data_IF_360795686577
#
_entry.id   IF_360795686577
#
_cell.length_a   1.000
_cell.length_b   1.000
_cell.length_c   1.000
_cell.angle_alpha   90.00
_cell.angle_beta   90.00
_cell.angle_gamma   90.00
#
_symmetry.space_group_name_H-M   'P 1'
#
loop_
_entity.id
_entity.type
_entity.pdbx_description
1 polymer ?
#
# COMPACT_ATOMS: atom_id res chain seq x y z
N UNK A 1 -10.88 -0.66 -12.94
CA UNK A 1 -10.92 -0.98 -11.32
C UNK A 1 -9.86 -0.88 -10.47
N UNK A 2 -8.05 -2.17 -10.89
CA UNK A 2 -7.52 -1.66 -10.21
C UNK A 2 -6.84 -0.31 -10.37
N UNK A 3 -6.97 0.24 -10.98
CA UNK A 3 -5.81 1.69 -11.42
C UNK A 3 -6.95 2.35 -10.58
N UNK A 4 -8.03 2.63 -10.66
CA UNK A 4 -9.00 3.60 -9.91
C UNK A 4 -7.89 3.38 -8.28
N UNK A 5 -7.96 2.03 -7.32
CA UNK A 5 -7.85 1.57 -6.55
C UNK A 5 -6.18 1.79 -6.32
N UNK A 6 -5.40 1.61 -6.98
CA UNK A 6 -3.95 2.35 -7.03
C UNK A 6 -3.66 3.43 -6.73
N UNK A 7 -4.28 4.42 -7.93
CA UNK A 7 -4.68 5.57 -7.45
C UNK A 7 -4.87 6.14 -6.39
N UNK A 8 -6.19 6.12 -5.94
CA UNK A 8 -6.57 6.18 -4.75
C UNK A 8 -5.98 6.33 -3.50
N UNK A 9 -4.75 4.73 -3.41
CA UNK A 9 -4.44 4.71 -2.60
C UNK A 9 -2.72 5.20 -2.85
N UNK A 10 -2.79 5.77 -3.90
CA UNK A 10 -1.65 6.64 -3.82
C UNK A 10 -2.27 7.96 -3.25
N UNK A 11 -3.17 8.23 -3.26
CA UNK A 11 -3.89 9.94 -2.84
C UNK A 11 -4.15 9.79 -1.79
N UNK A 12 -4.99 8.63 -1.28
CA UNK A 12 -5.00 8.34 0.42
C UNK A 12 -4.08 8.35 1.35
N UNK A 13 -2.98 7.55 0.69
CA UNK A 13 -1.67 7.56 1.32
C UNK A 13 -0.75 8.90 1.72
N UNK A 14 -0.82 9.77 0.39
CA UNK A 14 -0.28 10.93 0.97
C UNK A 14 -0.91 11.68 1.45
N UNK A 15 -2.26 11.84 1.43
CA UNK A 15 -3.09 12.67 2.72
C UNK A 15 -2.72 12.11 4.00
N UNK A 16 -2.68 11.08 4.41
CA UNK A 16 -2.38 10.47 5.40
C UNK A 16 -0.90 10.94 5.97
N UNK A 17 0.30 10.68 5.09
CA UNK A 17 1.36 11.46 5.77
C UNK A 17 1.29 13.17 5.44
N UNK A 18 0.73 13.73 4.81
CA UNK A 18 0.48 15.17 4.68
C UNK A 18 -0.41 16.07 6.31
N UNK A 19 -1.03 15.01 6.29
CA UNK A 19 -1.44 15.40 7.83
C UNK A 19 -1.61 14.38 8.96
N UNK A 20 -0.65 14.13 8.73
CA UNK A 20 0.11 13.64 10.24
C UNK A 20 0.56 13.98 11.15
N UNK A 21 0.26 13.92 12.12
CA UNK A 21 0.55 14.71 13.48
C UNK A 21 1.57 14.24 14.33
N UNK A 22 2.56 13.64 13.21
CA UNK A 22 3.70 13.36 14.39
C UNK A 22 4.99 13.71 12.99
N UNK A 23 6.27 13.77 13.70
CA UNK A 23 7.15 14.18 12.93
C UNK A 23 7.55 13.19 11.81
N UNK A 24 7.53 13.25 10.47
CA UNK A 24 8.07 12.12 9.61
C UNK A 24 9.34 12.40 9.76
N UNK A 25 9.76 10.57 10.16
CA UNK A 25 11.31 10.54 9.83
C UNK A 25 12.32 10.77 8.82
N UNK A 26 13.46 10.68 8.50
CA UNK A 26 13.83 10.24 7.18
C UNK A 26 13.77 8.97 6.71
N UNK A 27 13.59 7.95 7.69
CA UNK A 27 13.05 6.66 6.93
C UNK A 27 11.63 6.34 6.57
N UNK A 28 10.96 7.28 7.32
CA UNK A 28 9.47 6.93 6.88
C UNK A 28 9.21 7.41 5.67
N UNK A 29 9.77 8.52 5.31
CA UNK A 29 9.72 9.16 4.18
C UNK A 29 10.42 8.64 2.75
N UNK A 30 11.21 7.58 3.21
CA UNK A 30 12.36 6.85 2.39
C UNK A 30 11.19 5.82 1.59
N UNK A 31 10.67 5.19 2.58
CA UNK A 31 9.60 3.61 3.02
C UNK A 31 8.31 3.93 1.81
N UNK A 32 8.02 5.48 2.53
CA UNK A 32 6.94 6.10 1.58
C UNK A 32 6.43 6.08 0.21
N UNK A 33 8.14 6.45 -0.23
CA UNK A 33 8.26 7.17 -1.71
C UNK A 33 8.55 5.80 -2.15
N UNK A 34 9.37 5.03 -1.78
CA UNK A 34 9.73 3.85 -2.14
C UNK A 34 8.00 3.11 -2.46
N UNK A 35 7.14 2.87 -1.66
CA UNK A 35 5.80 2.77 -1.59
C UNK A 35 4.68 3.08 -2.85
N UNK A 36 4.87 4.78 -3.10
CA UNK A 36 4.21 5.19 -3.94
C UNK A 36 5.06 4.88 -5.22
N UNK A 37 6.50 4.89 -5.43
CA UNK A 37 7.19 4.28 -6.89
C UNK A 37 6.59 3.02 -7.32
N UNK A 38 6.21 1.81 -6.36
CA UNK A 38 6.00 0.90 -6.49
C UNK A 38 4.54 0.53 -6.93
N UNK A 39 3.59 1.80 -6.39
CA UNK A 39 2.39 1.61 -6.69
C UNK A 39 2.50 2.59 -8.65
N UNK A 40 2.94 3.78 -9.07
CA UNK A 40 3.12 4.10 -10.29
C UNK A 40 3.86 3.31 -11.09
N UNK A 41 4.44 2.68 -10.52
CA UNK A 41 4.73 1.07 -11.36
C UNK A 41 3.94 0.14 -11.64
N UNK A 42 3.45 -0.21 -10.78
CA UNK A 42 2.21 -1.26 -11.29
C UNK A 42 1.00 -0.14 -11.92
N UNK A 43 0.88 0.88 -11.59
CA UNK A 43 -0.33 1.77 -12.78
C UNK A 43 0.24 1.63 -14.10
N UNK A 44 1.36 2.22 -14.57
CA UNK A 44 2.34 2.01 -15.56
C UNK A 44 2.10 0.85 -16.08
N UNK A 45 2.40 -0.44 -15.80
CA UNK A 45 2.23 -1.71 -16.23
C UNK A 45 0.55 -2.59 -15.67
N UNK A 46 -0.34 -1.54 -15.53
CA UNK A 46 -1.77 -2.19 -15.27
C UNK A 46 -2.59 -3.12 -16.15
N UNK A 47 -2.27 -3.02 -17.07
CA UNK A 47 -2.58 -4.59 -18.35
C UNK A 47 -2.13 -6.06 -17.62
N UNK A 48 -0.72 -5.63 -17.10
CA UNK A 48 0.33 -6.72 -16.53
C UNK A 48 -0.63 -7.13 -15.28
N UNK A 49 -1.81 -6.93 -14.92
CA UNK A 49 -2.67 -7.14 -13.59
C UNK A 49 -3.29 -8.16 -13.77
N UNK A 50 -3.65 -8.22 -15.28
CA UNK A 50 -4.97 -9.59 -15.54
C UNK A 50 -4.35 -10.65 -15.81
N UNK A 51 -5.20 -11.72 -15.46
CA UNK A 51 -4.36 -12.97 -15.24
C UNK A 51 -2.93 -13.66 -14.86
N UNK A 52 -2.03 -14.14 -15.84
CA UNK A 52 -0.92 -14.82 -14.66
C UNK A 52 0.19 -13.71 -14.72
N UNK A 53 0.61 -13.10 -13.51
CA UNK A 53 1.34 -12.20 -13.44
C UNK A 53 2.32 -12.43 -14.41
N UNK A 54 2.99 -11.60 -14.85
CA UNK A 54 4.90 -11.29 -15.30
C UNK A 54 6.10 -11.44 -13.92
N UNK A 55 7.16 -11.65 -14.32
CA UNK A 55 8.30 -11.53 -13.14
C UNK A 55 8.64 -10.41 -12.72
N UNK A 56 8.21 -9.26 -13.81
CA UNK A 56 8.12 -8.01 -13.33
C UNK A 56 7.28 -7.39 -12.18
N UNK A 57 5.79 -7.84 -12.72
CA UNK A 57 4.79 -7.56 -11.95
C UNK A 57 4.91 -8.50 -10.71
N UNK A 58 5.26 -9.50 -10.31
CA UNK A 58 5.19 -10.36 -9.59
C UNK A 58 6.53 -9.28 -8.52
N UNK A 59 7.15 -8.66 -8.81
CA UNK A 59 8.85 -8.39 -8.43
C UNK A 59 7.75 -6.67 -7.53
N UNK A 60 7.06 -5.89 -8.38
CA UNK A 60 6.86 -4.51 -8.18
C UNK A 60 5.50 -5.09 -6.84
N UNK A 61 4.92 -5.78 -7.04
CA UNK A 61 3.72 -6.30 -5.66
C UNK A 61 4.37 -6.73 -4.51
N UNK A 62 5.61 -7.35 -4.56
CA UNK A 62 6.40 -7.80 -3.32
C UNK A 62 6.71 -6.60 -3.03
N UNK A 63 7.71 -5.22 -3.46
CA UNK A 63 7.83 -4.28 -3.03
C UNK A 63 6.80 -3.66 -2.71
N UNK A 64 5.55 -3.13 -3.12
CA UNK A 64 4.72 -2.50 -2.36
C UNK A 64 4.57 -3.43 -0.99
N UNK A 65 3.92 -4.84 -0.90
CA UNK A 65 3.64 -5.57 0.29
C UNK A 65 4.83 -5.12 1.56
N UNK A 66 6.04 -5.45 1.00
CA UNK A 66 7.16 -4.93 2.33
C UNK A 66 7.71 -3.77 2.38
N UNK A 67 7.63 -2.63 1.30
CA UNK A 67 8.02 -1.32 2.11
C UNK A 67 6.56 -0.98 2.79
N UNK A 68 5.51 -1.12 2.56
CA UNK A 68 4.19 -1.10 3.18
C UNK A 68 4.61 -1.75 4.70
N UNK A 69 4.64 -2.68 4.60
CA UNK A 69 4.75 -3.57 5.93
C UNK A 69 5.79 -2.82 7.33
N UNK A 70 7.30 -2.50 6.25
CA UNK A 70 8.17 -2.19 6.89
C UNK A 70 7.38 -0.20 7.55
N UNK A 71 6.58 0.44 6.38
CA UNK A 71 6.04 1.64 6.99
C UNK A 71 5.43 1.37 8.30
N UNK A 72 4.51 0.25 8.15
CA UNK A 72 3.76 0.46 8.97
C UNK A 72 4.83 0.29 10.64
N UNK A 73 5.62 -0.89 10.16
CA UNK A 73 5.98 -0.99 11.86
C UNK A 73 6.88 0.48 12.50
N UNK A 74 7.71 1.20 11.40
CA UNK A 74 8.39 2.18 11.66
C UNK A 74 7.37 3.33 12.17
N UNK A 75 6.07 3.85 11.21
CA UNK A 75 5.31 4.77 11.85
C UNK A 75 4.89 4.05 13.59
N UNK A 76 4.45 2.95 13.73
CA UNK A 76 3.99 2.46 15.00
C UNK A 76 5.02 2.64 16.09
N UNK A 77 6.20 2.64 15.88
CA UNK A 77 7.64 2.69 16.83
C UNK A 77 7.68 4.34 16.87
N UNK A 78 7.42 4.99 15.49
CA UNK A 78 7.68 6.49 16.45
C UNK A 78 6.28 7.33 16.63
N UNK A 79 5.32 6.84 17.07
CA UNK A 79 4.00 6.68 17.32
C UNK A 79 3.76 7.40 18.99
N UNK A 80 4.74 7.40 19.33
CA UNK A 80 4.82 7.62 21.27
C UNK A 80 4.00 9.24 21.39
N UNK A 81 2.40 9.06 21.87
CA UNK A 81 1.75 9.66 21.98
C UNK A 81 1.22 10.63 21.14
N UNK A 82 0.50 9.87 20.45
CA UNK A 82 -0.74 10.35 19.28
C UNK A 82 -2.42 10.53 19.79
N UNK A 83 -2.61 12.08 19.83
CA UNK A 83 -3.89 12.36 19.71
C UNK A 83 -4.06 12.26 18.41
N UNK A 84 -5.32 11.49 17.70
CA UNK A 84 -6.07 11.80 16.49
C UNK A 84 -6.98 12.73 17.07
N UNK A 85 -7.10 13.80 15.95
CA UNK A 85 -8.30 14.85 15.58
C UNK A 85 -9.11 13.47 14.84
N UNK A 86 -10.32 13.95 14.76
CA UNK A 86 -12.01 13.18 14.14
C UNK A 86 -11.04 12.91 12.73
N UNK A 87 -10.61 13.79 12.07
CA UNK A 87 -10.16 14.00 10.81
C UNK A 87 -9.25 13.45 10.01
N UNK A 88 -8.03 13.15 11.11
CA UNK A 88 -7.17 12.43 10.89
C UNK A 88 -6.98 10.94 11.17
N UNK A 89 -8.15 10.57 12.14
CA UNK A 89 -8.27 9.00 12.35
C UNK A 89 -9.55 8.70 10.73
N UNK A 90 -9.99 9.62 10.69
CA UNK A 90 -10.82 9.09 9.03
C UNK A 90 -9.82 8.78 7.86
N UNK A 91 -8.55 9.68 8.14
CA UNK A 91 -8.24 9.89 6.62
C UNK A 91 -6.99 8.24 6.96
N UNK A 92 -6.76 7.86 8.54
CA UNK A 92 -5.86 6.78 8.87
C UNK A 92 -6.86 5.58 8.17
N UNK A 93 -8.23 5.46 8.88
CA UNK A 93 -9.22 4.70 8.92
C UNK A 93 -9.17 3.87 7.18
N UNK A 94 -9.66 5.16 6.26
CA UNK A 94 -9.39 4.95 4.67
C UNK A 94 -8.21 4.72 4.38
N UNK A 95 -7.06 5.20 4.60
CA UNK A 95 -5.75 4.05 4.38
C UNK A 95 -5.50 3.10 4.60
N UNK A 96 -6.16 2.36 5.61
CA UNK A 96 -6.36 0.87 6.05
C UNK A 96 -6.65 0.28 5.04
N UNK A 97 -8.22 0.80 4.52
CA UNK A 97 -9.09 0.29 3.71
C UNK A 97 -8.89 0.22 2.66
N UNK A 98 -8.04 0.81 2.00
CA UNK A 98 -7.69 1.10 0.62
C UNK A 98 -6.16 0.28 0.76
N UNK A 99 -5.74 0.31 1.57
CA UNK A 99 -4.56 -0.57 1.47
C UNK A 99 -5.06 -2.24 1.61
N UNK A 100 -6.00 -2.59 2.28
CA UNK A 100 -6.25 -3.93 2.48
C UNK A 100 -6.73 -4.65 0.92
N UNK A 101 -7.76 -3.60 0.63
CA UNK A 101 -8.40 -3.31 -0.83
C UNK A 101 -7.16 -4.11 -1.80
N UNK A 102 -6.48 -2.84 -1.80
CA UNK A 102 -5.31 -2.60 -3.04
C UNK A 102 -4.40 -4.09 -3.01
N UNK A 103 -4.12 -5.03 -1.54
CA UNK A 103 -3.46 -6.33 -1.12
C UNK A 103 -3.70 -7.16 -1.48
N UNK A 104 -5.83 -6.94 -1.51
CA UNK A 104 -6.64 -8.47 -1.73
C UNK A 104 -6.22 -8.48 -2.78
N UNK A 105 -7.00 -7.25 -3.91
CA UNK A 105 -6.70 -7.58 -5.20
C UNK A 105 -5.17 -7.85 -6.22
N UNK A 106 -3.95 -6.98 -5.47
CA UNK A 106 -2.87 -7.75 -6.16
C UNK A 106 -2.60 -9.17 -5.69
N UNK A 107 -2.73 -9.79 -4.74
CA UNK A 107 -2.79 -10.85 -4.35
C UNK A 107 -3.62 -12.07 -4.80
N UNK A 108 -5.15 -11.91 -4.97
CA UNK A 108 -6.03 -12.52 -5.41
C UNK A 108 -5.26 -13.32 -6.01
N UNK A 109 -5.00 -13.45 -7.30
CA UNK A 109 -4.58 -14.46 -7.91
C UNK A 109 -3.79 -15.80 -7.39
N UNK A 110 -2.88 -15.26 -6.70
CA UNK A 110 -2.20 -16.30 -6.20
C UNK A 110 -2.85 -17.05 -5.21
N UNK A 111 -3.95 -16.28 -4.21
CA UNK A 111 -4.53 -16.75 -3.25
C UNK A 111 -5.21 -17.79 -3.90
N UNK A 112 -6.00 -17.42 -4.65
CA UNK A 112 -7.13 -18.07 -5.31
C UNK A 112 -6.86 -19.54 -6.56
N UNK A 113 -5.71 -19.21 -6.41
CA UNK A 113 -4.91 -20.89 -7.66
C UNK A 113 -4.00 -21.49 -6.45
N UNK A 114 -3.15 -20.82 -6.12
CA UNK A 114 -2.33 -21.92 -5.00
C UNK A 114 -3.87 -22.42 -3.65
N UNK A 115 -4.78 -22.37 -3.47
CA UNK A 115 -5.99 -23.27 -2.71
C UNK A 115 -6.77 -24.01 -3.90
N UNK A 116 -7.00 -23.75 -5.17
CA UNK A 116 -7.03 -24.57 -5.94
C UNK A 116 -6.20 -25.56 -6.17
N UNK A 117 -4.72 -26.02 -6.14
CA UNK A 117 -3.88 -26.52 -6.24
C UNK A 117 -3.64 -27.64 -5.07
N UNK A 118 -4.43 -27.26 -3.72
CA UNK A 118 -4.21 -28.02 -2.59
C UNK A 118 -5.37 -28.77 -2.51
N UNK A 119 -6.43 -28.25 -3.09
CA UNK A 119 -7.90 -29.81 -3.19
C UNK A 119 -7.94 -30.01 -4.40
#
# INVERSE_FOLDING_TARGET
MIQLLLATQAAVSALYYLTAPFHLSVLVIFFWLTNTASILLLLKNHAGLIGEFSPNIKRYRFFFTVTLIISEVLINIASDSYQADNLHGLISDTEVLFTGMTLGVLWHYEIANKFKKLF
#
